data_IF_564179019045
#
_entry.id   IF_564179019045
#
_cell.length_a   1.000
_cell.length_b   1.000
_cell.length_c   1.000
_cell.angle_alpha   90.00
_cell.angle_beta   90.00
_cell.angle_gamma   90.00
#
_symmetry.space_group_name_H-M   'P 1'
#
loop_
_entity.id
_entity.type
_entity.pdbx_description
1 polymer ?
#
# COMPACT_ATOMS: atom_id res chain seq x y z
N UNK A 1 1.32 -28.70 19.22
CA UNK A 1 2.46 -28.67 19.25
C UNK A 1 2.25 -28.01 17.64
N UNK A 2 3.13 -27.24 17.01
CA UNK A 2 3.04 -26.81 15.79
C UNK A 2 4.71 -27.25 15.74
N UNK A 3 4.45 -28.06 14.76
CA UNK A 3 5.75 -28.93 14.16
C UNK A 3 6.53 -27.80 13.57
N UNK A 4 7.08 -27.06 13.62
CA UNK A 4 7.89 -26.27 12.89
C UNK A 4 8.98 -27.05 12.26
N UNK A 5 8.48 -26.45 10.67
CA UNK A 5 9.37 -27.06 9.47
C UNK A 5 10.53 -26.54 9.55
N UNK A 6 11.88 -27.58 9.70
CA UNK A 6 13.37 -27.16 9.99
C UNK A 6 14.00 -26.36 9.13
N UNK A 7 13.32 -26.16 7.63
CA UNK A 7 13.53 -25.22 7.04
C UNK A 7 13.07 -23.92 7.14
N UNK A 8 12.14 -23.47 8.34
CA UNK A 8 11.70 -22.28 8.25
C UNK A 8 12.24 -20.86 8.50
N UNK A 9 12.50 -20.27 8.31
CA UNK A 9 13.49 -18.83 9.32
C UNK A 9 12.21 -17.74 8.74
N UNK A 10 12.56 -17.07 10.15
CA UNK A 10 11.42 -15.82 10.53
C UNK A 10 11.63 -14.57 9.68
N UNK A 11 10.87 -13.67 9.33
CA UNK A 11 10.96 -12.42 8.31
C UNK A 11 9.78 -11.85 8.09
N UNK A 12 9.55 -10.82 7.87
CA UNK A 12 8.62 -10.04 7.94
C UNK A 12 8.54 -9.79 6.11
N UNK A 13 6.83 -10.49 6.41
CA UNK A 13 6.38 -10.56 4.51
C UNK A 13 5.71 -8.71 4.33
N UNK A 14 5.95 -8.33 3.50
CA UNK A 14 5.35 -6.72 2.88
C UNK A 14 4.11 -7.51 2.05
N UNK A 15 3.39 -6.85 1.99
CA UNK A 15 2.49 -6.33 0.76
C UNK A 15 1.62 -4.91 0.03
N UNK A 16 2.16 -4.51 -0.54
CA UNK A 16 2.02 -3.53 -1.07
C UNK A 16 1.44 -3.38 -2.32
N UNK A 17 0.43 -2.56 -2.51
CA UNK A 17 -1.01 -2.38 -3.33
C UNK A 17 -1.65 -1.54 -3.73
N UNK A 18 -1.95 -1.28 -5.11
CA UNK A 18 -2.31 0.56 -5.41
C UNK A 18 -3.58 0.59 -4.95
N UNK A 19 -4.24 1.01 -4.08
CA UNK A 19 -5.86 1.69 -4.26
C UNK A 19 -6.81 2.24 -5.52
N UNK A 20 -7.48 1.45 -5.76
CA UNK A 20 -8.46 2.33 -7.02
C UNK A 20 -7.57 1.94 -8.43
N UNK A 21 -6.61 0.88 -8.25
CA UNK A 21 -5.87 0.56 -9.16
C UNK A 21 -6.79 0.29 -10.66
N UNK A 22 -8.27 -0.51 -10.18
CA UNK A 22 -9.28 -0.83 -11.34
C UNK A 22 -10.03 0.74 -11.85
N UNK A 23 -9.98 1.65 -10.67
CA UNK A 23 -10.93 2.64 -11.36
C UNK A 23 -9.91 3.51 -12.03
N UNK A 24 -8.63 3.90 -11.89
CA UNK A 24 -7.69 3.86 -12.31
C UNK A 24 -7.61 3.87 -13.90
N UNK A 25 -7.55 2.34 -13.84
CA UNK A 25 -7.56 1.67 -15.10
C UNK A 25 -8.97 2.58 -16.23
N UNK A 26 -10.20 2.03 -15.64
CA UNK A 26 -11.13 2.58 -15.98
C UNK A 26 -11.44 3.88 -16.92
N UNK A 27 -10.55 4.80 -15.93
CA UNK A 27 -10.09 6.48 -16.33
C UNK A 27 -9.65 6.78 -17.17
N UNK A 28 -8.26 6.05 -17.37
CA UNK A 28 -7.23 6.01 -17.76
C UNK A 28 -6.64 4.99 -19.11
N UNK A 29 -7.04 3.76 -18.68
CA UNK A 29 -6.51 2.43 -20.24
C UNK A 29 -5.70 1.59 -19.38
N UNK A 30 -5.38 0.76 -20.34
CA UNK A 30 -4.68 -0.58 -19.96
C UNK A 30 -3.29 -0.07 -19.85
N UNK A 31 -3.00 0.84 -20.61
CA UNK A 31 -1.53 1.31 -20.95
C UNK A 31 -1.18 2.13 -19.87
N UNK A 32 -2.14 3.02 -19.37
CA UNK A 32 -1.87 3.60 -17.96
C UNK A 32 -1.48 2.77 -16.69
N UNK A 33 -2.48 2.19 -16.24
CA UNK A 33 -2.27 0.97 -15.81
C UNK A 33 -0.71 0.05 -15.39
N UNK A 34 -0.43 -0.46 -16.60
CA UNK A 34 0.70 -1.05 -17.08
C UNK A 34 1.73 -0.30 -16.62
N UNK A 35 1.74 1.09 -17.00
CA UNK A 35 2.91 2.52 -16.56
C UNK A 35 2.58 2.25 -15.05
N UNK A 36 1.75 2.74 -14.13
CA UNK A 36 1.48 2.39 -12.60
C UNK A 36 1.83 1.21 -12.17
N UNK A 37 1.99 0.07 -12.48
CA UNK A 37 2.19 -1.15 -12.09
C UNK A 37 4.06 -1.27 -11.79
N UNK A 38 4.31 -0.99 -13.40
CA UNK A 38 5.55 -1.13 -13.16
C UNK A 38 6.48 0.43 -12.52
N UNK A 39 5.60 1.31 -12.26
CA UNK A 39 6.53 2.42 -11.78
C UNK A 39 6.31 2.02 -10.11
N UNK A 40 5.30 1.35 -9.57
CA UNK A 40 5.75 0.72 -8.11
C UNK A 40 6.72 -0.35 -8.00
N UNK A 41 6.72 -1.10 -9.14
CA UNK A 41 7.73 -2.03 -8.91
C UNK A 41 9.26 -1.18 -8.74
N UNK A 42 9.30 -0.32 -9.48
CA UNK A 42 10.67 0.91 -9.62
C UNK A 42 10.95 1.06 -8.21
N UNK A 43 9.58 2.26 -7.95
CA UNK A 43 9.90 3.01 -6.47
C UNK A 43 10.25 1.59 -5.53
N UNK A 44 10.06 0.62 -5.49
CA UNK A 44 10.48 -1.13 -4.93
C UNK A 44 11.18 -0.80 -4.80
N UNK A 45 11.44 -1.16 -5.57
CA UNK A 45 13.33 -1.71 -6.03
C UNK A 45 14.32 -0.36 -6.01
N UNK A 46 13.75 0.69 -6.19
CA UNK A 46 14.74 1.80 -5.67
C UNK A 46 15.05 1.69 -4.33
N UNK A 47 13.93 1.61 -3.52
CA UNK A 47 13.82 1.70 -2.16
C UNK A 47 14.43 0.89 -1.04
N UNK A 48 14.51 -0.47 -1.71
CA UNK A 48 15.49 -1.80 -1.26
C UNK A 48 16.81 -1.30 -0.36
N UNK A 49 17.01 -1.73 0.88
CA UNK A 49 17.82 -1.46 1.76
C UNK A 49 18.74 -3.61 1.79
N UNK A 50 19.99 -3.52 2.51
CA UNK A 50 20.40 -4.81 2.40
C UNK A 50 19.76 -6.03 2.96
N UNK A 51 18.96 -5.95 3.56
CA UNK A 51 18.31 -6.69 4.56
C UNK A 51 16.74 -7.32 3.47
N UNK A 52 16.51 -6.31 2.57
CA UNK A 52 15.14 -6.20 1.46
C UNK A 52 15.13 -6.89 0.59
N UNK A 53 14.61 -7.61 -0.04
CA UNK A 53 13.97 -8.62 -1.31
C UNK A 53 12.28 -8.10 -1.96
N UNK A 54 12.69 -7.64 -3.25
CA UNK A 54 11.17 -7.30 -3.81
C UNK A 54 11.58 -9.25 -4.78
N UNK A 55 10.17 -9.71 -4.33
CA UNK A 55 10.43 -11.11 -4.79
C UNK A 55 9.73 -11.31 -5.76
N UNK A 56 8.08 -10.75 -5.71
CA UNK A 56 7.68 -10.24 -7.54
C UNK A 56 6.46 -9.35 -7.28
N UNK A 57 5.90 -8.90 -8.35
CA UNK A 57 4.88 -8.25 -8.70
C UNK A 57 3.74 -9.39 -9.29
N UNK A 58 2.57 -8.74 -9.16
CA UNK A 58 1.52 -9.61 -8.80
C UNK A 58 0.42 -8.23 -9.20
N UNK A 59 0.49 -7.92 -10.16
CA UNK A 59 -0.88 -7.17 -10.87
C UNK A 59 -0.61 -5.54 -10.78
N UNK A 60 -1.03 -5.06 -10.01
CA UNK A 60 -1.19 -3.55 -9.36
C UNK A 60 -0.28 -3.70 -7.81
N UNK A 61 0.28 -5.13 -7.09
CA UNK A 61 0.73 -5.18 -5.88
C UNK A 61 2.33 -5.50 -6.13
N UNK A 62 3.00 -5.73 -5.09
CA UNK A 62 4.37 -6.12 -5.00
C UNK A 62 4.22 -6.55 -3.66
N UNK A 63 4.89 -7.78 -4.13
CA UNK A 63 5.14 -8.36 -2.77
C UNK A 63 6.98 -8.75 -2.22
N UNK A 64 7.08 -8.10 -0.91
CA UNK A 64 8.69 -8.12 -0.40
C UNK A 64 8.59 -8.99 0.72
N UNK A 65 10.00 -9.29 0.85
CA UNK A 65 10.12 -10.18 2.44
C UNK A 65 11.89 -9.18 3.07
N UNK A 66 11.59 -8.69 4.18
CA UNK A 66 13.01 -8.19 4.91
C UNK A 66 12.69 -8.90 6.32
N UNK A 67 14.10 -8.86 6.40
CA UNK A 67 14.79 -9.97 7.26
C UNK A 67 14.32 -9.70 9.17
N UNK A 68 13.99 -8.34 9.25
CA UNK A 68 13.35 -7.67 10.22
C UNK A 68 12.23 -7.03 10.22
N UNK A 69 11.53 -6.58 11.41
CA UNK A 69 9.86 -5.98 10.99
C UNK A 69 10.38 -4.33 11.38
N UNK A 70 11.71 -4.40 11.94
CA UNK A 70 11.98 -2.72 11.89
C UNK A 70 12.89 -2.13 10.19
N UNK A 71 13.18 -3.46 9.56
CA UNK A 71 14.20 -3.46 8.37
C UNK A 71 12.60 -2.63 7.18
N UNK A 72 11.62 -3.62 7.53
CA UNK A 72 10.21 -3.80 6.71
C UNK A 72 9.63 -2.40 6.97
N UNK A 73 9.23 -1.72 8.60
CA UNK A 73 8.89 -0.62 8.34
C UNK A 73 9.38 0.22 7.78
N UNK A 74 10.93 0.34 7.87
CA UNK A 74 11.73 1.44 7.12
C UNK A 74 11.60 1.58 5.68
N UNK A 75 11.80 0.19 5.05
CA UNK A 75 11.24 -0.15 3.64
C UNK A 75 9.69 -0.01 3.04
N UNK A 76 8.69 0.28 4.25
CA UNK A 76 7.48 0.78 3.64
C UNK A 76 7.34 1.87 3.74
N UNK A 77 8.06 3.16 4.80
CA UNK A 77 8.09 4.09 5.00
C UNK A 77 8.94 5.14 3.78
N UNK A 78 10.01 4.17 2.98
CA UNK A 78 10.72 4.99 2.11
C UNK A 78 10.08 4.85 0.59
N UNK A 79 9.24 4.04 0.63
CA UNK A 79 8.40 3.29 -0.65
C UNK A 79 6.91 4.37 -0.78
N UNK A 80 6.53 4.48 0.36
CA UNK A 80 5.42 5.38 0.33
C UNK A 80 6.40 7.16 0.69
N UNK A 81 7.15 7.56 0.87
CA UNK A 81 7.94 8.59 0.70
C UNK A 81 8.08 9.19 -1.10
N UNK A 82 8.30 7.89 -1.27
CA UNK A 82 8.42 8.08 -2.79
C UNK A 82 7.19 8.11 -4.06
N UNK A 83 6.63 7.45 -3.49
CA UNK A 83 4.97 7.65 -4.04
C UNK A 83 4.37 8.39 -3.97
N UNK A 84 4.83 9.06 -2.84
CA UNK A 84 4.12 10.80 -2.55
C UNK A 84 4.79 12.05 -3.02
N UNK A 85 5.70 11.74 -3.30
CA UNK A 85 6.64 12.64 -4.64
C UNK A 85 6.26 12.72 -5.89
N UNK A 86 5.45 11.71 -6.25
CA UNK A 86 5.01 11.37 -7.76
C UNK A 86 4.00 12.72 -7.98
N UNK A 87 4.16 12.60 -9.31
CA UNK A 87 2.95 13.94 -9.51
C UNK A 87 1.33 13.53 -9.83
N UNK A 88 1.20 12.51 -9.92
CA UNK A 88 -0.34 11.83 -9.94
C UNK A 88 0.13 10.18 -9.42
N UNK A 89 -0.20 9.55 -8.71
CA UNK A 89 -0.29 8.10 -8.33
C UNK A 89 -0.92 7.53 -7.37
N UNK A 90 -1.66 6.33 -7.30
CA UNK A 90 -2.44 5.98 -6.87
C UNK A 90 -2.11 5.81 -4.85
N UNK A 91 -2.99 6.07 -3.98
CA UNK A 91 -2.21 5.70 -2.70
C UNK A 91 -1.96 4.52 -2.59
N UNK A 92 -1.48 3.79 -1.58
CA UNK A 92 -0.89 2.66 -1.63
C UNK A 92 -1.73 2.33 -0.04
N UNK A 93 -1.81 0.61 -0.04
CA UNK A 93 -2.27 -0.06 0.65
C UNK A 93 -1.09 -1.09 1.17
N UNK A 94 -0.86 -1.16 2.41
CA UNK A 94 0.48 -1.92 2.70
C UNK A 94 -0.19 -2.82 3.76
N UNK A 95 0.37 -4.02 3.83
CA UNK A 95 0.20 -4.90 4.90
C UNK A 95 1.40 -5.74 5.02
N UNK A 96 1.54 -5.68 6.50
CA UNK A 96 2.84 -6.53 7.02
C UNK A 96 2.59 -7.58 8.09
N UNK A 97 3.33 -8.97 7.63
CA UNK A 97 3.50 -9.63 9.28
C UNK A 97 4.63 -10.16 9.12
N UNK A 98 5.31 -10.65 10.54
CA UNK A 98 6.62 -11.08 10.87
C UNK A 98 5.49 -12.58 11.21
N UNK A 99 7.02 -13.51 10.62
CA UNK A 99 6.40 -14.80 11.08
C UNK A 99 7.55 -16.14 10.31
N UNK A 100 7.19 -17.22 10.67
CA UNK A 100 8.33 -18.21 10.03
C UNK A 100 7.73 -18.48 8.48
N UNK A 101 8.36 -18.64 7.49
CA UNK A 101 8.53 -18.50 6.10
C UNK A 101 9.58 -19.85 5.51
N UNK A 102 9.43 -19.91 4.70
CA UNK A 102 10.38 -21.07 3.78
C UNK A 102 10.38 -20.38 2.51
N UNK A 103 11.57 -20.47 2.08
CA UNK A 103 12.28 -19.91 0.20
C UNK A 103 12.14 -21.47 -0.13
N UNK A 104 12.15 -21.31 -1.31
CA UNK A 104 12.01 -22.13 -2.27
C UNK A 104 11.92 -21.85 -3.86
N UNK A 105 13.25 -21.66 -4.35
CA UNK A 105 12.91 -21.27 -5.94
C UNK A 105 13.03 -19.43 -5.95
N UNK A 106 13.35 -19.00 -5.29
CA UNK A 106 13.60 -17.68 -5.19
C UNK A 106 11.93 -17.15 -4.98
N UNK A 107 10.97 -17.65 -4.40
CA UNK A 107 9.98 -17.38 -3.98
C UNK A 107 9.50 -18.07 -2.58
N UNK A 108 8.66 -16.93 -1.88
CA UNK A 108 8.66 -17.63 -0.24
C UNK A 108 7.14 -18.16 0.15
N UNK A 109 7.71 -18.96 0.66
CA UNK A 109 5.87 -19.68 1.29
C UNK A 109 4.91 -19.83 2.68
N UNK A 110 4.56 -19.89 3.33
CA UNK A 110 3.48 -20.40 4.59
C UNK A 110 2.82 -19.26 4.87
N UNK A 111 2.02 -19.72 5.62
CA UNK A 111 0.99 -18.99 6.48
C UNK A 111 1.27 -17.02 6.69
N UNK A 112 2.28 -17.56 7.03
CA UNK A 112 3.26 -15.69 6.91
C UNK A 112 2.42 -14.76 5.90
N UNK A 113 2.72 -15.52 4.75
CA UNK A 113 2.74 -14.80 3.40
C UNK A 113 1.25 -14.50 3.19
N UNK A 114 0.16 -15.45 3.57
CA UNK A 114 -1.38 -15.38 3.26
C UNK A 114 -1.64 -14.50 4.29
N UNK A 115 -1.27 -14.18 5.35
CA UNK A 115 -1.71 -13.06 6.27
C UNK A 115 -1.27 -11.81 6.17
N UNK A 116 0.18 -11.65 5.86
CA UNK A 116 0.39 -10.20 4.79
C UNK A 116 -0.59 -9.82 3.69
N UNK A 117 -0.52 -10.76 2.90
CA UNK A 117 -1.57 -10.48 1.63
C UNK A 117 -2.61 -10.20 2.40
N UNK A 118 -3.44 -11.06 2.76
CA UNK A 118 -4.91 -10.42 3.37
C UNK A 118 -4.70 -8.73 4.21
N UNK A 119 -4.10 -8.74 5.12
CA UNK A 119 -3.83 -7.05 5.20
C UNK A 119 -3.90 -6.57 4.49
N UNK A 120 -3.10 -6.56 3.63
CA UNK A 120 -3.05 -5.81 2.38
C UNK A 120 -4.08 -5.26 2.07
N UNK A 121 -4.86 -6.46 1.46
CA UNK A 121 -6.42 -6.17 1.13
C UNK A 121 -7.59 -5.73 2.02
N UNK A 122 -6.95 -5.54 2.78
CA UNK A 122 -7.95 -4.85 4.21
C UNK A 122 -7.89 -3.50 4.20
N UNK A 123 -6.13 -2.99 4.42
CA UNK A 123 -6.09 -2.10 4.87
C UNK A 123 -6.89 -0.69 3.85
N UNK A 124 -7.18 0.45 4.37
CA UNK A 124 -7.83 1.46 3.31
C UNK A 124 -6.52 2.08 2.48
N UNK A 125 -7.21 3.12 2.02
CA UNK A 125 -5.74 3.73 1.04
C UNK A 125 -5.46 4.61 2.31
N UNK A 126 -3.84 4.90 1.46
CA UNK A 126 -2.47 5.25 1.91
C UNK A 126 -2.91 4.80 3.87
N UNK A 127 -3.05 3.45 4.07
CA UNK A 127 -3.07 3.03 5.16
C UNK A 127 -1.78 1.76 5.24
N UNK A 128 -0.67 1.49 6.60
CA UNK A 128 -0.28 0.72 6.50
C UNK A 128 -1.10 -0.49 7.70
N UNK A 129 -1.02 -1.36 7.75
CA UNK A 129 -1.55 -2.50 8.90
C UNK A 129 -0.63 -3.28 8.86
N UNK A 130 -0.73 -3.71 10.22
CA UNK A 130 0.44 -5.17 10.16
C UNK A 130 -0.20 -5.64 11.80
N UNK A 131 0.36 -6.77 12.14
CA UNK A 131 0.41 -7.79 12.94
C UNK A 131 0.70 -7.36 14.37
N UNK A 132 0.65 -7.48 15.89
CA UNK A 132 1.36 -7.56 16.72
C UNK A 132 3.34 -7.18 16.68
N UNK A 133 3.69 -8.04 16.31
CA UNK A 133 5.45 -8.32 16.31
C UNK A 133 5.59 -6.91 15.46
N UNK A 134 5.18 -6.52 14.30
CA UNK A 134 5.27 -5.46 13.56
C UNK A 134 5.37 -4.24 14.05
N UNK A 135 3.91 -4.01 14.74
CA UNK A 135 3.27 -3.05 16.02
C UNK A 135 4.29 -2.42 16.93
N UNK A 136 5.04 -3.58 17.53
CA UNK A 136 5.66 -3.28 18.69
C UNK A 136 7.20 -3.23 18.11
N UNK A 137 7.27 -3.14 17.17
CA UNK A 137 8.91 -2.34 16.60
C UNK A 137 8.44 -1.34 15.76
N UNK A 138 7.22 -1.00 15.21
CA UNK A 138 6.72 0.53 15.29
C UNK A 138 6.78 1.52 16.39
N UNK A 139 6.17 0.54 17.39
CA UNK A 139 6.41 1.88 19.29
C UNK A 139 7.79 1.98 19.43
N UNK A 140 8.68 1.11 19.41
CA UNK A 140 10.08 1.22 19.51
C UNK A 140 10.86 1.91 18.73
N UNK A 141 10.31 2.08 17.34
CA UNK A 141 10.48 3.22 16.29
C UNK A 141 10.37 4.32 16.23
N UNK A 142 9.26 4.59 17.82
CA UNK A 142 8.70 5.82 17.75
C UNK A 142 7.50 6.45 16.79
N UNK A 143 6.75 5.18 16.04
CA UNK A 143 5.92 5.55 15.52
C UNK A 143 4.66 5.58 15.57
N UNK A 144 3.67 6.17 15.56
CA UNK A 144 2.38 5.92 16.18
C UNK A 144 1.85 4.68 15.22
N UNK A 145 0.87 4.21 16.76
CA UNK A 145 0.38 2.64 16.20
C UNK A 145 -0.45 2.82 17.04
N UNK A 146 -2.01 2.49 16.20
CA UNK A 146 -3.56 2.52 16.57
C UNK A 146 -3.98 0.71 16.66
N UNK A 147 -4.50 0.53 17.46
CA UNK A 147 -5.32 -0.95 17.84
C UNK A 147 -6.63 -1.14 16.58
N UNK A 148 -6.91 -1.67 15.90
CA UNK A 148 -8.06 -1.96 14.93
C UNK A 148 -8.34 -3.08 15.02
N UNK A 149 -8.62 -3.95 16.34
CA UNK A 149 -8.32 -5.01 17.21
C UNK A 149 -8.37 -6.28 16.01
N UNK A 150 -9.42 -7.39 16.72
CA UNK A 150 -9.35 -8.65 16.33
C UNK A 150 -10.07 -8.30 15.11
N UNK A 151 -9.63 -8.94 13.78
CA UNK A 151 -10.07 -8.91 12.17
C UNK A 151 -9.97 -10.56 12.14
N UNK A 152 -10.98 -11.14 11.75
CA UNK A 152 -11.32 -11.75 10.51
C UNK A 152 -10.79 -12.23 9.36
N UNK A 153 -9.45 -13.01 9.09
CA UNK A 153 -8.89 -13.19 7.65
C UNK A 153 -9.65 -14.02 6.77
N UNK A 154 -9.74 -13.72 5.59
CA UNK A 154 -10.60 -15.41 4.70
C UNK A 154 -9.57 -16.08 4.72
N UNK A 155 -9.92 -17.57 5.41
CA UNK A 155 -8.93 -18.42 5.46
C UNK A 155 -8.29 -18.95 6.63
N UNK A 156 -8.11 -17.85 7.11
CA UNK A 156 -6.80 -18.30 8.68
C UNK A 156 -8.26 -18.34 9.86
N UNK A 157 -8.25 -19.47 10.40
CA UNK A 157 -9.06 -20.07 11.52
C UNK A 157 -9.54 -18.96 12.61
N UNK A 158 -8.43 -17.90 13.29
CA UNK A 158 -8.59 -17.18 14.41
C UNK A 158 -8.73 -16.00 13.64
N UNK A 159 -9.11 -14.94 14.49
CA UNK A 159 -8.71 -13.39 14.46
C UNK A 159 -7.45 -13.01 14.85
N UNK A 160 -6.89 -12.36 13.73
CA UNK A 160 -5.57 -11.84 14.22
C UNK A 160 -5.80 -10.16 14.36
N UNK A 161 -5.20 -9.91 15.77
CA UNK A 161 -4.92 -8.37 16.21
C UNK A 161 -4.64 -8.10 15.01
N UNK A 162 -5.05 -6.31 14.61
CA UNK A 162 -4.44 -5.66 13.90
C UNK A 162 -4.08 -4.36 14.36
N UNK A 163 -3.01 -3.66 13.55
CA UNK A 163 -2.88 -2.18 13.90
C UNK A 163 -2.14 -1.76 12.67
N UNK A 164 -3.11 -0.14 12.83
CA UNK A 164 -2.98 0.48 12.14
C UNK A 164 -1.24 1.61 12.70
N UNK A 165 -0.30 1.91 11.39
CA UNK A 165 1.02 2.59 11.82
C UNK A 165 1.05 3.40 10.59
N UNK A 166 1.48 4.89 11.58
CA UNK A 166 2.06 5.80 10.61
C UNK A 166 3.13 5.87 10.41
N UNK A 167 3.37 5.72 9.02
CA UNK A 167 4.97 5.26 8.64
C UNK A 167 5.12 6.52 7.85
N UNK A 168 4.17 7.28 7.33
CA UNK A 168 4.68 8.31 6.80
C UNK A 168 3.49 9.13 6.98
N UNK A 169 3.97 10.66 7.16
CA UNK A 169 3.11 11.79 7.49
C UNK A 169 2.21 12.56 5.82
N UNK A 170 0.95 12.49 5.63
CA UNK A 170 0.35 12.46 4.54
C UNK A 170 1.00 13.88 4.51
N UNK A 171 1.21 14.61 3.14
CA UNK A 171 1.48 15.81 2.24
C UNK A 171 0.47 16.65 2.41
N UNK A 172 0.67 17.74 3.15
CA UNK A 172 -0.74 18.72 3.12
C UNK A 172 -0.83 18.96 2.32
N UNK A 173 -0.51 19.01 0.94
CA UNK A 173 -0.74 19.90 -0.34
C UNK A 173 -1.66 18.78 -1.62
N UNK A 174 -1.86 17.63 -1.10
CA UNK A 174 -2.26 16.57 -1.98
C UNK A 174 -3.77 16.26 -1.90
N UNK A 175 -4.52 16.02 -2.74
CA UNK A 175 -6.03 15.60 -2.83
C UNK A 175 -6.37 14.32 -3.69
N UNK A 176 -7.21 13.48 -3.59
CA UNK A 176 -7.88 12.65 -4.15
C UNK A 176 -8.28 12.88 -5.43
N UNK A 177 -8.40 12.29 -6.70
CA UNK A 177 -9.05 13.13 -7.45
C UNK A 177 -10.13 12.22 -8.16
N UNK A 178 -11.21 12.65 -7.67
CA UNK A 178 -12.73 12.20 -7.57
C UNK A 178 -13.74 11.02 -8.51
N UNK A 179 -12.48 11.09 -9.88
CA UNK A 179 -12.89 10.16 -10.87
C UNK A 179 -11.83 9.29 -11.01
N UNK A 180 -10.55 9.23 -10.82
CA UNK A 180 -9.73 8.28 -11.01
C UNK A 180 -9.05 7.45 -9.76
N UNK A 181 -9.23 8.33 -8.42
CA UNK A 181 -9.40 8.08 -7.24
C UNK A 181 -7.20 8.36 -6.74
N UNK A 182 -6.65 8.48 -7.76
CA UNK A 182 -5.09 9.46 -7.91
C UNK A 182 -4.95 10.20 -6.85
N UNK A 183 -3.86 10.20 -5.54
CA UNK A 183 -3.47 11.52 -5.34
C UNK A 183 -2.72 11.72 -6.39
N UNK A 184 -3.10 13.31 -6.40
CA UNK A 184 -2.55 14.27 -6.94
C UNK A 184 -2.20 16.02 -6.07
N UNK A 185 -0.65 15.66 -6.27
CA UNK A 185 -0.33 17.52 -5.66
C UNK A 185 -0.86 18.64 -6.77
N UNK A 186 -1.48 19.18 -5.77
CA UNK A 186 -1.14 20.97 -6.10
C UNK A 186 -0.91 21.51 -7.17
N UNK A 187 0.56 21.29 -6.85
CA UNK A 187 1.27 22.11 -7.94
C UNK A 187 1.85 21.46 -9.52
N UNK A 188 1.02 19.93 -9.12
CA UNK A 188 1.16 18.93 -10.83
C UNK A 188 -0.53 18.63 -11.12
N UNK A 189 -1.46 19.54 -10.22
CA UNK A 189 -2.87 19.46 -10.94
C UNK A 189 -3.34 19.77 -12.10
N UNK A 190 -3.65 19.26 -13.22
CA UNK A 190 -4.08 19.90 -14.61
C UNK A 190 -5.48 20.62 -14.49
N UNK A 191 -6.18 20.22 -13.30
CA UNK A 191 -6.74 21.35 -13.06
C UNK A 191 -7.49 21.53 -11.76
N UNK A 192 -8.50 22.65 -10.95
CA UNK A 192 -8.85 22.26 -10.03
C UNK A 192 -10.36 22.63 -10.31
N UNK A 193 -11.47 22.33 -9.42
CA UNK A 193 -12.95 22.68 -9.75
C UNK A 193 -13.23 22.62 -7.91
N UNK A 194 -13.85 24.25 -7.61
CA UNK A 194 -14.91 23.60 -6.40
C UNK A 194 -16.01 24.12 -6.42
N UNK A 195 -16.42 23.24 -5.45
CA UNK A 195 -18.01 22.70 -5.81
C UNK A 195 -18.53 22.73 -4.09
N UNK A 196 -19.50 23.28 -3.55
CA UNK A 196 -20.07 23.27 -2.44
C UNK A 196 -19.01 23.93 -1.35
N UNK A 197 -17.94 24.37 -1.59
CA UNK A 197 -17.04 25.08 -0.73
C UNK A 197 -15.73 24.17 -0.54
N UNK A 198 -15.74 23.07 -1.37
CA UNK A 198 -14.71 21.82 -1.59
C UNK A 198 -14.14 22.01 -2.66
N UNK A 199 -12.98 22.01 -2.58
CA UNK A 199 -11.79 22.18 -3.75
C UNK A 199 -11.36 21.05 -4.15
N UNK A 200 -11.57 20.36 -5.32
CA UNK A 200 -10.90 19.32 -5.85
C UNK A 200 -10.31 19.14 -7.12
N UNK A 201 -8.73 18.11 -7.09
CA UNK A 201 -7.50 18.54 -7.10
C UNK A 201 -7.44 17.54 -8.54
N UNK A 202 -7.40 17.70 -9.92
CA UNK A 202 -7.25 16.72 -11.33
C UNK A 202 -6.19 16.39 -11.45
N UNK A 203 -5.99 14.83 -11.99
CA UNK A 203 -4.45 14.45 -12.82
C UNK A 203 -4.37 14.87 -13.83
N UNK A 204 -5.74 14.81 -14.84
CA UNK A 204 -5.82 14.85 -16.12
C UNK A 204 -6.91 15.94 -16.66
N UNK A 205 -6.69 16.35 -17.81
CA UNK A 205 -7.85 16.95 -18.74
C UNK A 205 -9.39 15.93 -18.39
N UNK A 206 -9.00 14.96 -18.91
CA UNK A 206 -9.89 13.77 -19.18
C UNK A 206 -10.71 13.34 -17.70
N UNK A 207 -10.28 13.88 -16.58
CA UNK A 207 -10.78 13.35 -14.93
C UNK A 207 -11.74 14.52 -15.18
N UNK A 208 -11.37 15.65 -15.32
CA UNK A 208 -12.28 17.75 -15.34
C UNK A 208 -13.24 16.87 -16.37
N UNK A 209 -13.47 16.64 -17.58
CA UNK A 209 -14.37 16.26 -18.12
C UNK A 209 -15.00 15.44 -17.54
N UNK A 210 -14.74 14.40 -17.48
CA UNK A 210 -15.81 13.47 -16.37
C UNK A 210 -16.48 13.80 -15.77
N UNK A 211 -15.70 14.63 -14.30
CA UNK A 211 -16.45 15.46 -13.57
C UNK A 211 -17.22 16.02 -14.06
N UNK A 212 -17.08 17.01 -14.88
CA UNK A 212 -18.31 18.19 -15.44
C UNK A 212 -19.31 18.10 -16.11
N UNK A 213 -19.34 16.42 -16.30
CA UNK A 213 -20.76 15.97 -17.06
C UNK A 213 -21.44 15.48 -15.74
N UNK A 214 -20.49 14.57 -14.69
CA UNK A 214 -21.59 14.23 -13.55
C UNK A 214 -22.63 15.07 -13.24
N UNK A 215 -23.92 14.39 -12.64
CA UNK A 215 -25.03 15.27 -12.27
C UNK A 215 -24.67 16.49 -10.53
N UNK A 216 -25.35 17.61 -10.80
CA UNK A 216 -24.95 18.60 -9.54
C UNK A 216 -25.22 17.74 -8.45
N UNK A 217 -25.65 16.69 -8.12
CA UNK A 217 -25.64 15.88 -7.12
C UNK A 217 -24.87 14.87 -6.72
N UNK A 218 -23.59 14.24 -7.49
CA UNK A 218 -22.80 13.66 -7.72
C UNK A 218 -21.26 14.45 -7.76
N UNK A 219 -21.25 15.74 -7.80
CA UNK A 219 -20.27 16.26 -8.23
C UNK A 219 -19.42 16.81 -6.38
#
# INVERSE_FOLDING_TARGET
MTDTDPTAIERTVVFIDLAGFTVATAAHGDETAADLAERLGELTTTSLGDGDQLVKGIGDAVMLVSNSSHEALALAGRICHLADHEAAFPLLRIGLHHGPVVERGGDWFGATVNVAARIAALAQPDQVVATAAVADAAEHAGLAVAALGPTALRGIPEPVDLYAITSCPALPDRSVDPICQMAVARSSAAATRTVNGVEHLFCSPECVRTFDRLPTGER
#
